data_IF_603631321745
#
_entry.id   IF_603631321745
#
_cell.length_a   1.000
_cell.length_b   1.000
_cell.length_c   1.000
_cell.angle_alpha   90.00
_cell.angle_beta   90.00
_cell.angle_gamma   90.00
#
_symmetry.space_group_name_H-M   'P 1'
#
loop_
_entity.id
_entity.type
_entity.pdbx_description
1 polymer ?
#
# COMPACT_ATOMS: atom_id res chain seq x y z
N UNK A 1 -8.34 14.03 11.97
CA UNK A 1 -8.89 13.48 10.67
C UNK A 1 -7.75 12.95 9.53
N UNK A 2 -6.66 12.25 9.62
CA UNK A 2 -5.44 11.97 8.66
C UNK A 2 -5.76 12.01 7.51
N UNK A 3 -5.91 13.14 6.65
CA UNK A 3 -5.96 12.75 5.06
C UNK A 3 -4.78 11.40 4.36
N UNK A 4 -5.76 10.55 4.48
CA UNK A 4 -4.49 9.39 3.94
C UNK A 4 -4.54 10.04 2.00
N UNK A 5 -3.29 9.70 1.43
CA UNK A 5 -2.91 10.87 0.19
C UNK A 5 -3.58 9.28 -0.59
N UNK A 6 -3.76 8.25 -0.50
CA UNK A 6 -5.09 7.27 -0.97
C UNK A 6 -5.88 7.36 -0.49
N UNK A 7 -6.71 7.29 -1.76
CA UNK A 7 -8.61 7.65 -2.10
C UNK A 7 -8.60 5.79 -1.46
N UNK A 8 -8.90 4.91 -1.00
CA UNK A 8 -9.67 4.07 -0.65
C UNK A 8 -10.69 3.67 -1.83
N UNK A 9 -11.19 4.12 -2.22
CA UNK A 9 -12.13 4.05 -3.22
C UNK A 9 -11.40 3.83 -4.64
N UNK A 10 -10.10 4.29 -4.77
CA UNK A 10 -9.57 4.43 -6.16
C UNK A 10 -8.85 2.87 -6.12
N UNK A 11 -8.25 2.26 -4.81
CA UNK A 11 -8.07 0.80 -4.57
C UNK A 11 -8.63 -0.52 -4.89
N UNK A 12 -8.66 -0.92 -5.94
CA UNK A 12 -9.21 -1.75 -6.08
C UNK A 12 -8.87 -3.29 -5.45
N UNK A 13 -9.71 -4.47 -5.26
CA UNK A 13 -9.29 -5.79 -4.67
C UNK A 13 -8.56 -6.48 -4.95
N UNK A 14 -8.06 -6.69 -6.45
CA UNK A 14 -6.92 -6.54 -7.14
C UNK A 14 -5.26 -5.65 -7.00
N UNK A 15 -5.71 -4.41 -6.42
CA UNK A 15 -4.22 -3.81 -5.86
C UNK A 15 -3.93 -4.11 -5.00
N UNK A 16 -5.04 -4.14 -3.77
CA UNK A 16 -4.83 -4.46 -2.54
C UNK A 16 -4.29 -6.12 -2.45
N UNK A 17 -5.07 -7.03 -2.96
CA UNK A 17 -3.69 -8.01 -2.87
C UNK A 17 -2.72 -8.03 -3.38
N UNK A 18 -2.22 -7.56 -4.80
CA UNK A 18 -0.50 -6.87 -5.04
C UNK A 18 0.12 -6.22 -4.51
N UNK A 19 -0.74 -5.69 -3.39
CA UNK A 19 0.44 -4.29 -2.28
C UNK A 19 0.52 -5.48 -0.91
N UNK A 20 -0.49 -6.30 -0.93
CA UNK A 20 -0.20 -7.28 0.20
C UNK A 20 0.80 -8.08 0.11
N UNK A 21 0.72 -8.85 -1.14
CA UNK A 21 2.03 -10.04 -2.33
C UNK A 21 3.54 -8.99 -2.05
N UNK A 22 3.19 -8.06 -2.17
CA UNK A 22 4.73 -6.50 -2.37
C UNK A 22 5.30 -6.41 -0.45
N UNK A 23 4.56 -6.67 -0.24
CA UNK A 23 4.67 -5.92 1.17
C UNK A 23 5.38 -7.26 2.31
N UNK A 24 4.34 -8.39 2.15
CA UNK A 24 4.36 -9.77 2.61
C UNK A 24 5.36 -11.09 2.23
N UNK A 25 4.61 -11.47 1.00
CA UNK A 25 5.46 -12.29 0.39
C UNK A 25 7.16 -11.93 -0.46
N UNK A 26 7.25 -10.73 -0.62
CA UNK A 26 8.45 -9.86 -0.99
C UNK A 26 9.28 -9.01 -0.04
N UNK A 27 8.26 -9.01 1.28
CA UNK A 27 9.09 -8.18 2.09
C UNK A 27 9.68 -6.67 2.04
N UNK A 28 8.80 -6.05 0.52
CA UNK A 28 9.39 -4.51 0.10
C UNK A 28 8.69 -3.94 1.62
N UNK A 29 9.89 -2.57 1.67
CA UNK A 29 9.75 -1.61 2.46
C UNK A 29 8.50 -0.85 1.94
N UNK A 30 7.63 0.40 3.06
CA UNK A 30 6.75 1.23 2.01
C UNK A 30 7.04 1.67 1.04
N UNK A 31 8.70 2.47 1.12
CA UNK A 31 9.02 2.99 -0.03
C UNK A 31 9.10 2.30 -1.31
N UNK A 32 9.81 1.03 -1.27
CA UNK A 32 9.32 0.21 -2.40
C UNK A 32 8.41 -0.01 -3.01
N UNK A 33 7.03 -0.45 -1.85
CA UNK A 33 5.70 -0.34 -2.43
C UNK A 33 5.53 1.04 -2.97
N UNK A 34 5.58 2.17 -2.52
CA UNK A 34 5.34 3.23 -3.03
C UNK A 34 5.95 3.27 -4.56
N UNK A 35 6.84 3.16 -4.51
CA UNK A 35 8.20 2.94 -6.18
C UNK A 35 7.20 2.16 -7.19
N UNK A 36 6.82 0.95 -6.89
CA UNK A 36 6.56 0.12 -7.30
C UNK A 36 4.66 0.47 -7.98
N UNK A 37 4.38 0.73 -6.97
CA UNK A 37 2.86 1.29 -7.01
C UNK A 37 2.96 2.89 -8.00
N UNK A 38 4.11 3.61 -8.08
CA UNK A 38 4.33 4.21 -9.39
C UNK A 38 4.53 4.11 -10.39
N UNK A 39 5.30 3.21 -10.42
CA UNK A 39 6.00 2.62 -11.82
C UNK A 39 4.63 1.41 -12.42
N UNK A 40 4.01 0.91 -11.99
CA UNK A 40 2.82 -0.14 -12.27
C UNK A 40 1.43 1.33 -12.64
N UNK A 41 1.15 1.81 -11.90
CA UNK A 41 -0.07 2.78 -11.96
C UNK A 41 0.05 4.09 -12.04
N UNK A 42 1.54 4.42 -12.46
CA UNK A 42 1.84 5.49 -12.58
C UNK A 42 1.27 6.84 -11.48
N UNK A 43 1.48 6.49 -9.99
CA UNK A 43 1.07 7.25 -9.37
C UNK A 43 2.59 8.53 -9.57
N UNK A 44 1.84 9.63 -9.05
CA UNK A 44 2.45 10.81 -8.84
C UNK A 44 3.62 11.14 -7.71
N UNK A 45 2.85 10.09 -7.01
CA UNK A 45 3.73 10.23 -5.38
C UNK A 45 5.10 10.15 -5.38
N UNK A 46 5.63 8.80 -6.40
CA UNK A 46 7.10 8.06 -6.24
C UNK A 46 7.18 7.57 -5.36
N UNK A 47 8.46 7.47 -4.55
CA UNK A 47 8.43 6.26 -3.74
C UNK A 47 8.55 7.39 -2.00
N UNK A 48 7.36 8.30 -2.25
CA UNK A 48 7.45 8.72 -0.92
C UNK A 48 6.70 7.08 0.22
N UNK A 49 7.46 7.66 0.93
CA UNK A 49 7.08 6.69 2.05
C UNK A 49 5.76 6.78 3.28
N UNK A 50 5.38 7.99 3.01
CA UNK A 50 3.85 8.30 3.20
C UNK A 50 2.96 7.23 2.54
N UNK A 51 2.95 7.58 1.14
CA UNK A 51 2.12 7.02 0.48
C UNK A 51 2.23 5.71 0.12
N UNK A 52 3.66 5.33 0.20
CA UNK A 52 3.70 3.44 0.75
C UNK A 52 2.64 2.94 1.69
N UNK A 53 2.82 3.97 2.51
CA UNK A 53 2.46 3.36 4.35
C UNK A 53 1.29 3.56 3.69
N UNK A 54 0.13 4.38 2.83
CA UNK A 54 -1.24 4.48 3.43
C UNK A 54 -1.60 3.77 2.15
N UNK A 55 -0.98 3.28 1.03
CA UNK A 55 -1.40 2.03 0.50
C UNK A 55 -1.53 0.70 1.08
N UNK A 56 -0.25 0.26 2.33
CA UNK A 56 -0.14 -0.66 2.98
C UNK A 56 -1.66 -0.46 3.99
N UNK A 57 -1.60 0.41 4.57
CA UNK A 57 -2.91 0.95 5.24
C UNK A 57 -4.43 0.25 4.84
N UNK A 58 -4.76 1.04 3.24
CA UNK A 58 -5.43 0.89 2.93
C UNK A 58 -6.09 -1.00 2.20
N UNK A 59 -4.62 -1.17 2.27
CA UNK A 59 -4.92 -2.59 1.46
C UNK A 59 -5.15 -3.51 2.73
N UNK A 60 -4.86 -3.66 3.48
CA UNK A 60 -4.87 -4.23 4.80
C UNK A 60 -6.05 -4.24 5.09
N UNK A 61 -7.01 -2.89 5.48
CA UNK A 61 -8.38 -2.99 5.53
C UNK A 61 -8.98 -3.13 4.62
N UNK A 62 -8.99 -3.73 3.48
CA UNK A 62 -9.52 -4.59 2.45
C UNK A 62 -9.15 -5.58 2.39
N UNK A 63 -8.66 -6.10 3.28
CA UNK A 63 -8.66 -7.76 3.63
C UNK A 63 -8.97 -8.16 4.48
N UNK A 64 -9.17 -6.89 5.63
CA UNK A 64 -9.57 -7.26 6.69
C UNK A 64 -8.25 -7.44 7.57
N UNK A 65 -7.17 -7.56 7.58
CA UNK A 65 -6.25 -7.44 8.43
C UNK A 65 -5.60 -6.14 8.89
N UNK A 66 -5.10 -6.12 9.89
CA UNK A 66 -4.50 -4.81 10.81
C UNK A 66 -3.04 -5.15 9.95
N UNK A 67 -2.80 -3.59 9.45
CA UNK A 67 -1.70 -2.94 8.89
C UNK A 67 -0.53 -2.73 10.11
N UNK A 68 -0.82 -2.86 11.48
CA UNK A 68 -0.06 -2.41 12.08
C UNK A 68 0.67 -3.60 12.86
N UNK A 69 -0.16 -5.19 12.75
CA UNK A 69 0.95 -6.01 12.83
C UNK A 69 0.92 -7.06 11.65
N UNK A 70 2.06 -8.30 12.32
CA UNK A 70 2.48 -8.83 11.40
C UNK A 70 1.13 -9.31 10.68
N UNK A 71 1.36 -9.60 9.17
CA UNK A 71 2.48 -9.63 8.63
C UNK A 71 2.84 -8.32 7.86
N UNK A 72 2.39 -7.15 8.33
CA UNK A 72 2.35 -5.31 7.56
C UNK A 72 3.51 -4.89 8.35
N UNK A 73 3.78 -5.13 9.60
CA UNK A 73 4.59 -4.50 10.32
C UNK A 73 5.69 -5.01 10.40
#
# INVERSE_FOLDING_TARGET
MAQSTVDPATITPRMAAQIRTWRVDHDLTWRSVAQAATDLWRSEWGSSQIYGRDLCTVAARMTGEDPDEEPWN
#
